data_IF_124751764898
#
_entry.id   IF_124751764898
#
_cell.length_a   1.000
_cell.length_b   1.000
_cell.length_c   1.000
_cell.angle_alpha   90.00
_cell.angle_beta   90.00
_cell.angle_gamma   90.00
#
_symmetry.space_group_name_H-M   'P 1'
#
loop_
_entity.id
_entity.type
_entity.pdbx_description
1 polymer ?
#
# COMPACT_ATOMS: atom_id res chain seq x y z
N UNK A 1 10.20 6.41 5.15
CA UNK A 1 9.50 7.73 6.35
C UNK A 1 8.63 8.71 5.94
N UNK A 2 7.91 8.83 4.98
CA UNK A 2 6.48 9.69 4.95
C UNK A 2 5.54 8.71 5.10
N UNK A 3 5.14 7.26 5.06
CA UNK A 3 3.99 6.52 4.89
C UNK A 3 3.80 5.64 6.60
N UNK A 4 5.11 5.83 7.20
CA UNK A 4 5.13 5.62 8.79
C UNK A 4 4.41 6.99 9.33
N UNK A 5 5.18 7.91 9.11
CA UNK A 5 4.24 9.24 10.00
C UNK A 5 3.23 9.48 9.38
N UNK A 6 2.41 9.12 8.62
CA UNK A 6 0.85 8.88 7.44
C UNK A 6 0.29 8.25 8.59
N UNK A 7 0.57 7.27 8.78
CA UNK A 7 0.15 5.80 9.08
C UNK A 7 -0.05 6.12 10.96
N UNK A 8 1.21 6.44 11.43
CA UNK A 8 1.51 6.86 12.92
C UNK A 8 -0.23 7.90 13.78
N UNK A 9 -0.05 9.45 12.83
CA UNK A 9 -0.66 10.22 13.08
C UNK A 9 -2.57 9.72 12.80
N UNK A 10 -2.72 8.81 11.99
CA UNK A 10 -3.70 8.29 11.37
C UNK A 10 -4.39 7.40 12.69
N UNK A 11 -3.45 6.46 13.40
CA UNK A 11 -3.36 5.91 15.03
C UNK A 11 -3.67 6.79 15.90
N UNK A 12 -2.72 7.49 16.17
CA UNK A 12 -2.63 8.51 17.59
C UNK A 12 -4.12 9.29 17.32
N UNK A 13 -4.72 9.81 16.12
CA UNK A 13 -5.61 10.61 16.31
C UNK A 13 -6.99 9.70 16.83
N UNK A 14 -7.11 8.18 16.82
CA UNK A 14 -8.10 7.45 16.87
C UNK A 14 -7.95 7.45 18.61
N UNK A 15 -6.34 6.98 19.23
CA UNK A 15 -6.20 7.00 20.27
C UNK A 15 -5.99 8.28 20.99
N UNK A 16 -6.08 9.51 20.71
CA UNK A 16 -6.11 10.52 21.30
C UNK A 16 -7.86 11.09 21.26
N UNK A 17 -8.58 10.46 20.59
CA UNK A 17 -9.97 10.61 20.81
C UNK A 17 -10.36 9.78 21.55
N UNK A 18 -10.11 8.56 22.10
CA UNK A 18 -10.61 8.10 22.90
C UNK A 18 -10.43 8.47 23.84
N UNK A 19 -8.86 8.64 24.61
CA UNK A 19 -8.40 9.00 25.51
C UNK A 19 -9.32 10.96 25.73
N UNK A 20 -9.25 11.86 25.09
CA UNK A 20 -10.27 12.89 25.70
C UNK A 20 -11.25 12.41 25.51
N UNK A 21 -12.31 11.61 25.20
CA UNK A 21 -13.64 10.96 25.65
C UNK A 21 -13.36 11.01 27.31
N UNK A 22 -12.53 10.12 27.52
CA UNK A 22 -12.62 9.65 28.58
C UNK A 22 -11.74 10.75 29.85
N UNK A 23 -11.26 11.60 29.16
CA UNK A 23 -11.12 12.87 30.46
C UNK A 23 -11.83 13.31 30.34
N UNK A 24 -12.84 13.63 29.41
CA UNK A 24 -13.73 14.81 29.11
C UNK A 24 -14.68 14.15 30.44
N UNK A 25 -15.49 12.76 30.49
CA UNK A 25 -16.36 12.18 31.43
C UNK A 25 -15.77 12.11 32.98
N UNK A 26 -14.81 11.67 33.03
CA UNK A 26 -13.86 11.87 34.40
C UNK A 26 -13.79 13.08 34.93
N UNK A 27 -13.34 14.56 34.00
CA UNK A 27 -13.38 15.54 34.88
C UNK A 27 -14.76 16.56 34.53
N UNK A 28 -15.66 16.13 34.05
CA UNK A 28 -17.09 16.35 34.54
C UNK A 28 -17.36 15.71 35.68
N UNK A 29 -17.46 14.13 35.69
CA UNK A 29 -17.60 14.00 37.11
C UNK A 29 -16.64 14.68 38.20
N UNK A 30 -15.27 15.19 38.05
CA UNK A 30 -14.56 15.35 39.28
C UNK A 30 -15.02 17.08 39.37
N UNK A 31 -15.10 17.51 38.74
CA UNK A 31 -15.94 19.24 39.20
C UNK A 31 -17.16 19.10 39.39
N UNK A 32 -18.30 17.85 38.64
CA UNK A 32 -19.58 17.77 39.83
C UNK A 32 -19.30 17.30 41.15
N UNK A 33 -18.34 16.45 41.34
CA UNK A 33 -18.00 16.38 43.08
C UNK A 33 -17.88 16.96 43.91
N UNK A 34 -16.75 18.09 43.23
CA UNK A 34 -16.41 19.48 43.84
C UNK A 34 -17.55 20.12 44.45
N UNK A 35 -18.38 20.67 43.54
CA UNK A 35 -19.66 21.10 43.41
C UNK A 35 -20.09 20.99 43.98
N UNK A 36 -21.07 19.55 43.92
CA UNK A 36 -21.84 19.03 44.76
C UNK A 36 -22.23 17.89 45.65
N UNK A 37 -20.84 17.22 46.14
CA UNK A 37 -20.50 16.30 47.06
C UNK A 37 -19.63 16.63 48.22
N UNK A 38 -18.93 17.60 47.96
CA UNK A 38 -17.76 18.25 49.03
C UNK A 38 -18.65 19.45 50.10
N UNK A 39 -18.12 18.58 50.93
CA UNK A 39 -18.83 19.80 52.28
C UNK A 39 -19.02 20.89 52.74
N UNK A 40 -17.54 21.67 51.55
CA UNK A 40 -17.54 23.10 51.56
C UNK A 40 -17.25 23.24 49.83
N UNK A 41 -17.33 22.85 48.88
CA UNK A 41 -17.78 23.48 47.56
C UNK A 41 -16.30 23.99 47.37
N UNK A 42 -16.74 25.36 46.70
CA UNK A 42 -15.79 26.19 46.10
C UNK A 42 -15.01 26.81 47.55
N UNK A 43 -15.77 26.56 48.79
CA UNK A 43 -15.24 27.53 49.73
C UNK A 43 -14.02 27.82 50.24
N UNK A 44 -13.31 26.53 50.06
CA UNK A 44 -12.00 26.56 50.40
C UNK A 44 -10.81 26.98 48.95
N UNK A 45 -9.42 27.88 49.18
CA UNK A 45 -8.77 27.53 48.05
C UNK A 45 -8.39 26.34 47.54
N UNK A 46 -7.73 25.53 48.49
CA UNK A 46 -7.98 24.11 47.73
C UNK A 46 -8.73 23.42 46.30
N UNK A 47 -9.95 23.67 47.08
CA UNK A 47 -10.87 23.17 46.60
C UNK A 47 -11.17 23.96 44.89
N UNK A 48 -11.17 25.10 44.94
CA UNK A 48 -10.65 25.95 43.82
C UNK A 48 -9.87 25.78 42.63
N UNK A 49 -8.26 25.59 43.57
CA UNK A 49 -7.25 24.86 42.61
C UNK A 49 -7.83 23.56 42.14
N UNK A 50 -8.27 22.28 42.66
CA UNK A 50 -8.82 21.46 41.63
C UNK A 50 -9.72 21.77 40.82
N UNK A 51 -10.64 22.00 41.49
CA UNK A 51 -11.42 22.57 40.23
C UNK A 51 -10.63 23.64 39.18
N UNK A 52 -10.03 24.29 38.92
CA UNK A 52 -9.02 25.08 38.12
C UNK A 52 -8.48 24.29 37.45
N UNK A 53 -7.60 22.84 37.82
CA UNK A 53 -7.12 21.93 37.42
C UNK A 53 -8.37 20.99 36.15
N UNK A 54 -9.31 20.68 37.10
CA UNK A 54 -9.82 19.91 35.91
C UNK A 54 -10.75 20.44 35.14
N UNK A 55 -11.31 21.61 35.29
CA UNK A 55 -11.76 22.44 34.01
C UNK A 55 -10.58 22.67 32.88
N UNK A 56 -9.70 23.10 33.33
CA UNK A 56 -8.76 23.05 32.28
C UNK A 56 -8.40 21.91 31.00
N UNK A 57 -7.85 20.49 31.89
CA UNK A 57 -7.75 19.38 30.95
C UNK A 57 -9.38 19.42 30.54
N UNK A 58 -10.44 20.01 31.35
CA UNK A 58 -11.90 19.12 30.63
C UNK A 58 -11.73 20.17 29.14
N UNK A 59 -11.39 21.49 29.18
CA UNK A 59 -11.29 22.14 28.03
C UNK A 59 -10.36 21.75 27.22
N UNK A 60 -9.04 21.12 27.33
CA UNK A 60 -8.45 21.24 26.57
C UNK A 60 -8.50 19.70 25.86
N UNK A 61 -9.45 19.25 26.64
CA UNK A 61 -9.89 17.51 25.69
C UNK A 61 -10.89 17.84 24.99
N UNK A 62 -11.51 18.52 25.39
CA UNK A 62 -12.74 19.45 24.39
C UNK A 62 -12.23 20.32 23.05
N UNK A 63 -11.23 21.12 23.71
CA UNK A 63 -10.53 21.62 22.14
C UNK A 63 -9.99 20.49 21.12
N UNK A 64 -8.86 19.42 21.40
CA UNK A 64 -8.03 18.44 21.13
C UNK A 64 -9.65 17.49 20.41
N UNK A 65 -11.20 17.08 20.77
CA UNK A 65 -11.63 16.35 19.95
C UNK A 65 -12.61 17.34 18.81
N UNK A 66 -12.77 18.49 19.16
CA UNK A 66 -13.04 19.79 18.03
C UNK A 66 -12.16 20.26 16.79
N UNK A 67 -10.91 20.34 17.34
CA UNK A 67 -9.58 19.91 16.70
C UNK A 67 -9.99 18.99 15.43
N UNK A 68 -9.83 17.59 16.06
CA UNK A 68 -9.98 16.02 15.65
C UNK A 68 -11.01 16.07 14.93
N UNK A 69 -12.08 16.44 14.69
CA UNK A 69 -13.49 16.67 14.20
C UNK A 69 -12.74 17.43 12.96
N UNK A 70 -12.68 19.00 13.03
CA UNK A 70 -12.85 19.85 11.90
C UNK A 70 -11.85 19.78 10.93
N UNK A 71 -10.64 19.41 11.46
CA UNK A 71 -9.15 19.25 11.02
C UNK A 71 -8.78 18.22 10.52
N UNK A 72 -9.73 17.29 9.60
CA UNK A 72 -9.64 16.13 8.84
C UNK A 72 -9.11 16.38 7.72
N UNK A 73 -7.27 15.64 7.87
CA UNK A 73 -5.89 15.72 6.97
C UNK A 73 -5.59 16.86 6.23
N UNK A 74 -5.92 17.76 6.24
CA UNK A 74 -5.71 18.55 5.18
C UNK A 74 -4.09 18.86 5.14
N UNK A 75 -3.24 18.94 5.96
CA UNK A 75 -2.09 19.33 6.17
C UNK A 75 -1.35 18.03 7.50
N UNK A 76 -0.83 17.39 6.94
CA UNK A 76 0.62 16.52 7.70
C UNK A 76 1.11 16.78 8.73
N UNK A 77 1.78 18.30 8.33
CA UNK A 77 2.22 19.14 9.68
C UNK A 77 1.56 19.64 10.45
N UNK A 78 0.54 20.03 10.31
CA UNK A 78 -0.41 20.90 10.99
C UNK A 78 -0.77 19.59 11.96
N UNK A 79 -1.94 18.64 11.72
CA UNK A 79 -1.81 17.11 12.36
C UNK A 79 -0.92 16.91 13.19
N UNK A 80 0.42 16.71 12.72
CA UNK A 80 1.49 16.40 13.77
C UNK A 80 1.62 17.24 14.90
N UNK A 81 1.60 18.75 14.63
CA UNK A 81 1.28 19.39 15.31
C UNK A 81 0.41 19.95 16.08
N UNK A 82 -0.72 19.28 16.27
CA UNK A 82 -1.75 19.87 17.04
C UNK A 82 -1.83 17.71 18.27
N UNK A 83 -1.84 16.85 17.31
CA UNK A 83 -1.28 15.95 18.56
C UNK A 83 0.07 15.61 19.37
N UNK A 84 0.89 15.75 18.71
CA UNK A 84 2.21 15.99 19.83
C UNK A 84 2.21 17.36 20.90
N UNK A 85 1.33 18.47 20.26
CA UNK A 85 1.54 19.22 21.17
C UNK A 85 0.15 18.95 22.20
N UNK A 86 -0.88 18.39 21.90
CA UNK A 86 -1.85 17.74 22.59
C UNK A 86 -1.68 16.77 23.68
N UNK A 87 -0.39 15.80 23.35
CA UNK A 87 0.31 14.98 24.14
C UNK A 87 1.45 15.78 25.15
N UNK A 88 1.62 17.14 24.98
CA UNK A 88 2.86 17.59 25.45
C UNK A 88 1.80 18.40 26.72
N UNK A 89 1.02 18.86 26.59
CA UNK A 89 -0.15 19.49 27.22
C UNK A 89 -0.69 18.43 28.27
N UNK A 90 -1.20 17.22 27.86
CA UNK A 90 -1.27 16.67 28.90
C UNK A 90 -0.26 15.77 30.13
N UNK A 91 0.83 15.57 29.31
CA UNK A 91 1.98 15.23 30.31
C UNK A 91 2.42 16.60 31.23
N UNK A 92 2.32 17.86 30.50
CA UNK A 92 2.79 18.86 31.84
C UNK A 92 1.61 19.13 32.47
N UNK A 93 0.23 18.64 32.09
CA UNK A 93 -0.94 18.71 33.14
C UNK A 93 -0.78 17.82 34.32
N UNK A 94 -0.90 17.01 33.89
CA UNK A 94 -0.30 15.71 35.11
C UNK A 94 1.03 16.19 36.20
N UNK A 95 1.81 16.57 35.33
CA UNK A 95 3.32 17.06 35.66
C UNK A 95 2.96 18.20 37.41
N UNK A 96 2.50 19.05 37.16
CA UNK A 96 2.08 20.01 37.86
C UNK A 96 0.92 19.45 38.72
N UNK A 97 -0.34 18.60 38.50
CA UNK A 97 -1.00 18.53 39.44
C UNK A 97 -0.30 17.83 40.43
N UNK A 98 0.26 16.85 40.04
CA UNK A 98 1.46 15.65 40.91
C UNK A 98 1.90 16.78 41.92
N UNK A 99 2.84 17.84 41.05
CA UNK A 99 3.65 18.48 41.83
C UNK A 99 3.14 19.19 43.07
N UNK A 100 1.45 19.58 42.71
CA UNK A 100 0.78 20.87 43.70
C UNK A 100 0.26 19.78 44.77
N UNK A 101 0.35 18.15 44.72
CA UNK A 101 -0.54 17.48 45.68
C UNK A 101 0.92 17.01 46.62
N UNK A 102 2.01 17.24 45.95
CA UNK A 102 3.27 16.32 46.29
C UNK A 102 3.99 17.75 47.91
N UNK A 103 3.75 18.93 46.93
CA UNK A 103 4.41 19.85 47.68
C UNK A 103 2.86 20.61 48.80
N UNK A 104 1.66 19.53 48.99
CA UNK A 104 0.74 19.88 49.61
C UNK A 104 1.23 19.01 51.11
N UNK A 105 1.18 17.75 50.46
CA UNK A 105 1.44 16.25 50.88
C UNK A 105 2.35 15.50 51.03
N UNK A 106 3.27 15.23 50.94
CA UNK A 106 4.53 14.71 50.93
C UNK A 106 4.24 13.01 50.85
N UNK A 107 3.34 12.72 51.15
CA UNK A 107 2.52 11.29 51.45
C UNK A 107 2.13 11.45 50.22
N UNK A 108 1.35 12.12 49.52
CA UNK A 108 0.20 12.36 48.45
C UNK A 108 0.68 11.09 47.12
N UNK A 109 -0.46 10.31 46.79
CA UNK A 109 0.12 9.30 45.80
C UNK A 109 0.17 9.71 44.36
N UNK A 110 1.36 9.30 43.44
CA UNK A 110 1.77 10.09 42.33
C UNK A 110 1.35 8.57 41.08
N UNK A 111 -0.26 8.25 41.49
CA UNK A 111 -0.39 7.49 41.13
C UNK A 111 -1.11 8.15 39.42
N UNK A 112 -1.84 9.06 39.42
CA UNK A 112 -2.44 9.99 38.71
C UNK A 112 -1.15 10.22 37.27
N UNK A 113 0.01 10.38 37.54
CA UNK A 113 1.26 10.62 36.54
C UNK A 113 1.97 9.44 36.11
N UNK A 114 1.81 8.67 36.78
CA UNK A 114 2.02 7.07 36.84
C UNK A 114 1.36 6.80 35.12
N UNK A 115 0.26 6.73 35.32
CA UNK A 115 -1.12 6.29 34.61
C UNK A 115 -1.26 6.92 33.31
N UNK A 116 -1.11 8.37 33.80
CA UNK A 116 -0.81 8.87 32.39
C UNK A 116 0.35 8.88 31.58
N UNK A 117 1.76 8.75 32.12
CA UNK A 117 2.62 8.69 31.22
C UNK A 117 2.69 7.52 30.44
N UNK A 118 2.18 6.04 31.41
CA UNK A 118 2.34 4.29 30.62
C UNK A 118 1.27 4.76 29.70
N UNK A 119 -0.33 5.51 30.17
CA UNK A 119 -1.22 5.67 29.09
C UNK A 119 -0.76 6.01 28.05
N UNK A 120 0.12 6.96 27.44
CA UNK A 120 0.59 7.81 26.58
C UNK A 120 1.78 6.83 26.20
N UNK A 121 2.43 6.63 26.38
CA UNK A 121 3.58 5.99 26.68
C UNK A 121 3.20 4.24 25.29
N UNK A 122 1.85 3.75 25.76
CA UNK A 122 1.12 2.63 24.80
C UNK A 122 0.27 3.15 23.81
N UNK A 123 -0.21 4.31 23.49
CA UNK A 123 -1.47 4.45 22.77
C UNK A 123 -0.84 5.53 21.95
N UNK A 124 0.62 6.21 22.19
CA UNK A 124 0.77 7.17 21.14
C UNK A 124 2.10 6.38 20.34
N UNK A 125 2.14 6.90 19.35
CA UNK A 125 3.11 6.72 18.60
C UNK A 125 3.83 7.80 18.33
N UNK A 126 4.97 8.14 18.27
CA UNK A 126 5.92 8.88 18.50
C UNK A 126 7.16 8.47 18.01
N UNK A 127 8.15 9.42 17.18
CA UNK A 127 9.53 9.04 16.96
C UNK A 127 10.53 9.18 18.20
N UNK A 128 11.33 8.40 18.32
CA UNK A 128 12.36 7.78 19.19
C UNK A 128 12.74 9.12 20.21
N UNK A 129 13.17 10.28 19.08
CA UNK A 129 13.76 10.79 19.48
C UNK A 129 12.91 12.14 20.36
N UNK A 130 11.73 12.33 19.90
CA UNK A 130 10.09 12.84 20.47
C UNK A 130 9.78 12.25 21.65
N UNK A 131 10.22 11.20 21.94
CA UNK A 131 9.82 10.28 23.15
C UNK A 131 10.63 10.38 24.05
N UNK A 132 12.02 10.29 24.01
CA UNK A 132 13.00 10.36 25.33
C UNK A 132 12.82 11.92 24.97
N UNK A 133 12.41 12.82 24.17
CA UNK A 133 12.62 14.49 24.69
C UNK A 133 11.55 14.25 25.94
N UNK A 134 10.09 13.96 25.56
CA UNK A 134 8.83 14.29 26.07
C UNK A 134 9.02 13.36 27.68
N UNK A 135 9.49 12.54 27.80
CA UNK A 135 9.55 11.66 28.87
C UNK A 135 10.40 11.98 29.85
N UNK A 136 11.53 12.42 29.11
CA UNK A 136 12.64 12.86 29.70
C UNK A 136 12.32 14.27 30.66
N UNK A 137 11.97 15.15 30.31
CA UNK A 137 11.79 16.59 30.11
C UNK A 137 10.31 16.64 31.22
N UNK A 138 9.41 15.79 31.40
CA UNK A 138 8.36 15.39 32.14
C UNK A 138 8.77 14.96 33.50
N UNK A 139 9.62 13.81 33.44
CA UNK A 139 10.51 13.94 34.44
C UNK A 139 11.20 14.66 35.13
N UNK A 140 12.03 15.13 34.48
CA UNK A 140 12.65 16.62 35.19
C UNK A 140 11.99 17.51 35.49
N UNK A 141 10.57 17.76 35.47
CA UNK A 141 10.27 18.85 35.52
C UNK A 141 9.16 18.51 36.70
N UNK A 142 8.75 17.32 37.04
CA UNK A 142 8.51 16.91 37.92
C UNK A 142 9.56 16.99 39.29
N UNK A 143 10.64 16.45 38.96
CA UNK A 143 11.52 16.19 39.90
C UNK A 143 11.99 17.57 40.21
N UNK A 144 11.64 19.04 39.77
CA UNK A 144 12.11 20.46 39.75
C UNK A 144 11.32 20.74 40.94
N UNK A 145 9.95 20.55 40.18
CA UNK A 145 8.42 21.05 41.10
C UNK A 145 8.09 20.95 42.30
N UNK A 146 8.41 19.45 42.28
CA UNK A 146 8.03 18.69 43.51
C UNK A 146 8.86 18.72 44.70
N UNK A 147 10.11 19.34 44.36
CA UNK A 147 11.18 19.86 45.99
C UNK A 147 11.67 18.69 46.46
N UNK A 148 12.56 18.87 47.59
CA UNK A 148 13.31 17.60 48.09
C UNK A 148 12.23 16.63 48.99
N UNK A 149 11.16 16.64 48.92
CA UNK A 149 10.44 16.21 50.38
C UNK A 149 9.62 14.67 49.94
N UNK A 150 9.94 14.37 48.33
CA UNK A 150 9.78 13.35 47.29
C UNK A 150 10.45 12.24 48.81
N UNK A 151 9.66 11.10 49.01
CA UNK A 151 10.32 9.90 49.94
C UNK A 151 11.03 8.84 48.77
N UNK A 152 11.69 8.40 49.43
CA UNK A 152 12.66 7.63 48.54
C UNK A 152 12.21 6.53 47.65
N UNK A 153 10.98 6.33 48.19
CA UNK A 153 9.83 5.25 47.90
C UNK A 153 9.58 5.40 46.56
N UNK A 154 9.00 6.66 46.57
CA UNK A 154 8.53 7.66 45.18
C UNK A 154 9.16 7.85 44.24
N UNK A 155 10.59 8.13 44.76
CA UNK A 155 11.64 8.31 44.07
C UNK A 155 12.22 7.39 42.87
N UNK A 156 11.83 6.09 43.73
CA UNK A 156 12.58 4.90 42.58
C UNK A 156 11.46 4.48 42.00
N UNK A 157 10.04 4.77 42.25
CA UNK A 157 8.91 4.26 41.56
C UNK A 157 8.25 5.26 40.44
N UNK A 158 9.01 6.55 40.47
CA UNK A 158 9.11 7.07 39.45
C UNK A 158 10.08 7.18 38.38
N UNK A 159 11.18 6.84 38.90
CA UNK A 159 12.15 6.71 38.03
C UNK A 159 12.12 5.60 37.20
N UNK A 160 11.77 4.29 37.49
CA UNK A 160 11.26 3.16 37.30
C UNK A 160 10.30 3.19 36.47
N UNK A 161 9.07 3.79 36.81
CA UNK A 161 8.03 4.44 35.34
C UNK A 161 8.38 4.86 34.35
N UNK A 162 9.22 5.72 34.17
CA UNK A 162 9.85 6.73 33.51
C UNK A 162 10.51 5.87 32.12
N UNK A 163 11.59 5.08 33.03
CA UNK A 163 12.07 3.95 32.48
C UNK A 163 10.97 3.10 31.53
N UNK A 164 9.99 2.66 32.39
CA UNK A 164 9.44 1.16 31.47
C UNK A 164 8.40 2.27 30.64
N UNK A 165 7.92 3.18 30.72
CA UNK A 165 7.43 4.05 29.78
C UNK A 165 8.21 4.32 28.28
N UNK A 166 9.49 5.03 28.42
CA UNK A 166 10.10 5.05 27.51
C UNK A 166 10.44 4.15 27.04
N UNK A 167 10.98 2.84 27.55
CA UNK A 167 11.04 1.57 27.16
C UNK A 167 9.84 1.02 26.10
N UNK A 168 8.70 1.03 26.33
CA UNK A 168 7.64 1.09 25.93
C UNK A 168 7.30 1.52 24.71
N UNK A 169 7.15 2.89 24.80
CA UNK A 169 7.09 4.00 23.60
C UNK A 169 7.90 3.25 22.52
N UNK A 170 9.28 3.20 22.76
CA UNK A 170 10.26 2.83 21.83
C UNK A 170 9.86 1.45 21.19
N UNK A 171 9.62 0.60 22.19
CA UNK A 171 9.08 -0.70 21.43
C UNK A 171 7.86 -0.42 20.64
N UNK A 172 6.85 0.37 20.85
CA UNK A 172 6.14 0.68 20.06
C UNK A 172 6.07 0.89 18.31
N UNK A 173 6.75 2.36 18.68
CA UNK A 173 7.45 2.79 17.80
C UNK A 173 8.02 1.75 16.70
N UNK A 174 9.30 1.25 17.25
CA UNK A 174 9.60 -0.16 16.38
C UNK A 174 9.32 -0.75 15.47
N UNK A 175 7.95 -1.50 16.72
CA UNK A 175 7.24 -2.21 16.22
C UNK A 175 6.19 -1.98 15.11
N UNK A 176 5.58 -1.05 15.45
CA UNK A 176 4.86 -0.20 14.21
C UNK A 176 5.64 -0.16 13.15
N UNK A 177 7.09 0.41 13.11
CA UNK A 177 7.80 0.43 11.77
C UNK A 177 8.23 -1.11 10.95
N UNK A 178 8.12 -1.96 11.75
CA UNK A 178 8.71 -3.56 11.21
C UNK A 178 7.41 -3.82 10.61
N UNK A 179 6.33 -3.98 10.97
CA UNK A 179 4.84 -4.28 10.77
C UNK A 179 4.43 -3.80 9.33
N UNK A 180 4.98 -2.38 9.30
CA UNK A 180 4.89 -1.39 8.17
C UNK A 180 5.44 -1.91 7.23
N UNK A 181 7.29 -2.19 7.20
CA UNK A 181 7.61 -2.59 6.45
C UNK A 181 7.53 -4.18 6.21
N UNK A 182 6.94 -5.00 6.84
CA UNK A 182 6.40 -6.47 6.59
C UNK A 182 5.09 -6.01 5.26
N UNK A 183 4.24 -5.29 5.92
CA UNK A 183 2.91 -5.17 4.73
C UNK A 183 3.48 -4.99 3.70
N UNK A 184 4.68 -4.07 3.65
CA UNK A 184 5.34 -3.71 2.43
C UNK A 184 5.58 -4.79 0.99
N UNK A 185 6.58 -5.10 1.95
CA UNK A 185 7.43 -6.36 1.55
C UNK A 185 5.93 -7.56 0.75
N UNK A 186 5.46 -7.99 1.80
CA UNK A 186 4.52 -9.08 1.04
C UNK A 186 3.21 -8.04 -0.02
N UNK A 187 3.31 -6.97 -0.22
CA UNK A 187 2.71 -6.34 -1.22
C UNK A 187 3.21 -6.42 -2.50
N UNK A 188 4.96 -5.93 -2.35
CA UNK A 188 5.94 -6.44 -3.48
C UNK A 188 5.98 -7.75 -3.66
N UNK A 189 6.14 -8.98 -2.91
CA UNK A 189 5.57 -10.42 -3.35
C UNK A 189 4.82 -10.70 -4.18
N UNK A 190 3.61 -10.55 -3.74
CA UNK A 190 2.47 -10.70 -4.07
C UNK A 190 2.22 -10.22 -5.56
N UNK A 191 2.93 -8.74 -6.18
CA UNK A 191 2.82 -8.81 -7.46
C UNK A 191 3.48 -9.44 -8.41
N UNK A 192 4.97 -9.84 -7.41
CA UNK A 192 6.14 -10.41 -8.12
C UNK A 192 5.27 -11.64 -8.63
N UNK A 193 4.90 -12.28 -7.70
CA UNK A 193 3.35 -13.51 -7.85
C UNK A 193 2.68 -13.66 -8.93
N UNK A 194 1.99 -12.41 -9.03
CA UNK A 194 1.47 -12.16 -10.30
C UNK A 194 1.52 -11.52 -11.28
N UNK A 195 2.94 -11.48 -11.69
CA UNK A 195 3.69 -10.69 -12.94
C UNK A 195 4.26 -12.27 -13.01
N UNK A 196 5.20 -13.42 -12.09
CA UNK A 196 4.62 -14.40 -12.86
C UNK A 196 4.05 -15.38 -13.19
N UNK A 197 2.72 -15.36 -12.35
CA UNK A 197 1.53 -15.89 -12.96
C UNK A 197 1.18 -15.53 -14.00
N UNK A 198 1.03 -14.11 -15.07
CA UNK A 198 0.51 -13.97 -15.67
C UNK A 198 1.80 -14.41 -17.19
N UNK A 199 2.62 -14.74 -17.39
CA UNK A 199 3.91 -14.63 -18.05
C UNK A 199 4.22 -16.16 -18.75
N UNK A 200 4.09 -16.34 -19.83
CA UNK A 200 4.78 -17.74 -20.06
C UNK A 200 6.11 -17.69 -20.00
N UNK A 201 6.28 -19.08 -19.51
CA UNK A 201 8.21 -19.22 -19.07
C UNK A 201 8.84 -19.27 -19.68
N UNK A 202 8.91 -19.35 -20.76
CA UNK A 202 9.57 -20.17 -22.24
C UNK A 202 9.79 -18.61 -22.99
N UNK A 203 8.89 -17.44 -23.43
CA UNK A 203 8.83 -16.98 -24.13
C UNK A 203 8.72 -15.26 -23.46
N UNK A 204 8.36 -15.39 -22.31
CA UNK A 204 7.98 -14.19 -21.38
C UNK A 204 6.50 -13.24 -21.68
N UNK A 205 6.41 -13.98 -23.03
CA UNK A 205 5.21 -13.13 -23.07
C UNK A 205 4.05 -13.63 -22.41
N UNK A 206 2.93 -12.49 -22.27
CA UNK A 206 1.48 -13.02 -21.56
C UNK A 206 1.09 -14.74 -21.74
N UNK A 207 1.03 -15.28 -20.49
CA UNK A 207 0.27 -16.79 -21.26
C UNK A 207 -1.25 -16.54 -21.61
N UNK A 208 -1.62 -17.70 -22.29
CA UNK A 208 -3.13 -18.16 -22.41
C UNK A 208 -3.94 -17.23 -22.05
N UNK A 209 -4.41 -17.27 -20.47
CA UNK A 209 -5.24 -16.69 -19.21
C UNK A 209 -5.12 -14.83 -19.12
N UNK A 210 -3.56 -14.78 -19.17
CA UNK A 210 -3.44 -13.24 -18.85
C UNK A 210 -3.34 -12.82 -20.31
N UNK A 211 -3.25 -13.18 -21.72
CA UNK A 211 -3.48 -12.99 -22.94
C UNK A 211 -5.26 -12.77 -23.29
N UNK A 212 -5.81 -13.58 -22.52
CA UNK A 212 -7.39 -13.39 -22.60
C UNK A 212 -7.67 -12.68 -22.07
N UNK A 213 -7.55 -12.28 -20.54
CA UNK A 213 -7.83 -11.27 -19.82
C UNK A 213 -7.52 -10.11 -20.48
N UNK A 214 -6.36 -9.84 -21.06
CA UNK A 214 -6.26 -8.27 -21.76
C UNK A 214 -7.01 -8.45 -22.60
N UNK A 215 -7.30 -8.75 -23.30
CA UNK A 215 -8.62 -8.54 -24.70
C UNK A 215 -9.56 -8.04 -23.73
N UNK A 216 -10.27 -9.19 -22.76
CA UNK A 216 -11.43 -8.73 -22.34
C UNK A 216 -11.32 -7.11 -21.57
N UNK A 217 -10.41 -6.86 -21.41
CA UNK A 217 -10.57 -5.91 -20.62
C UNK A 217 -9.82 -4.08 -21.46
N UNK A 218 -9.39 -4.73 -22.49
CA UNK A 218 -9.22 -3.36 -23.72
C UNK A 218 -10.35 -2.84 -24.17
N UNK A 219 -10.06 -2.22 -23.91
CA UNK A 219 -11.36 -0.98 -24.63
C UNK A 219 -11.41 -0.74 -25.78
N UNK A 220 -12.61 -2.25 -26.67
CA UNK A 220 -13.26 -2.22 -27.59
C UNK A 220 -13.33 -0.88 -28.45
N UNK A 221 -12.37 -0.48 -29.50
CA UNK A 221 -12.80 0.82 -30.20
C UNK A 221 -12.63 0.63 -31.88
N UNK A 222 -13.26 0.99 -32.61
CA UNK A 222 -13.02 0.35 -33.88
C UNK A 222 -11.68 0.91 -34.57
N UNK A 223 -11.28 -0.43 -34.73
CA UNK A 223 -10.00 -0.43 -35.20
C UNK A 223 -9.22 -1.23 -34.56
N UNK A 224 -9.76 -1.85 -33.06
CA UNK A 224 -9.01 -3.30 -31.98
C UNK A 224 -9.03 -3.86 -33.12
N UNK A 225 -7.64 -4.89 -33.26
CA UNK A 225 -7.73 -6.11 -33.65
C UNK A 225 -6.52 -6.98 -33.34
N UNK A 226 -7.49 -7.95 -33.09
CA UNK A 226 -6.93 -9.42 -32.73
C UNK A 226 -6.64 -9.92 -33.37
N UNK A 227 -4.75 -11.01 -33.56
CA UNK A 227 -4.26 -11.33 -34.54
C UNK A 227 -4.21 -12.95 -33.95
N UNK A 228 -4.27 -14.46 -34.52
CA UNK A 228 -3.48 -15.05 -33.93
C UNK A 228 -2.52 -15.80 -34.65
N UNK A 229 -1.40 -15.77 -34.85
CA UNK A 229 -0.10 -16.54 -35.37
C UNK A 229 0.01 -17.99 -34.83
N UNK A 230 0.34 -18.69 -35.94
CA UNK A 230 0.92 -19.79 -35.78
C UNK A 230 2.08 -20.62 -36.65
N UNK A 231 2.92 -21.15 -35.86
CA UNK A 231 4.67 -21.66 -36.71
C UNK A 231 3.91 -22.55 -37.46
N UNK A 232 4.14 -22.54 -39.18
CA UNK A 232 3.68 -23.31 -39.37
C UNK A 232 5.00 -24.44 -39.43
N UNK A 233 4.52 -25.95 -39.25
CA UNK A 233 5.71 -26.95 -39.88
C UNK A 233 6.50 -26.88 -38.05
N UNK A 234 6.11 -26.60 -37.26
CA UNK A 234 6.92 -26.79 -36.32
C UNK A 234 6.93 -27.80 -35.35
N UNK A 235 6.03 -28.66 -35.58
CA UNK A 235 6.19 -30.28 -34.98
C UNK A 235 7.46 -31.13 -36.04
N UNK A 236 7.89 -30.83 -37.59
CA UNK A 236 8.67 -31.07 -38.09
C UNK A 236 10.07 -30.16 -37.86
N UNK A 237 10.40 -29.19 -37.27
CA UNK A 237 11.44 -28.52 -36.16
C UNK A 237 11.63 -29.60 -34.97
N UNK A 238 10.90 -29.44 -34.44
CA UNK A 238 11.13 -30.75 -33.05
C UNK A 238 11.61 -31.83 -33.72
N UNK A 239 10.80 -32.50 -34.59
CA UNK A 239 10.70 -34.21 -35.01
C UNK A 239 12.30 -34.14 -35.37
N UNK A 240 12.50 -32.78 -36.39
CA UNK A 240 14.52 -33.46 -37.20
C UNK A 240 15.37 -32.61 -36.62
N UNK A 241 15.61 -31.67 -35.54
CA UNK A 241 16.74 -30.74 -34.53
C UNK A 241 16.51 -31.25 -33.20
N UNK A 242 15.22 -31.29 -32.97
CA UNK A 242 14.57 -31.63 -31.51
C UNK A 242 14.02 -30.78 -30.82
N UNK A 243 13.66 -31.28 -29.51
CA UNK A 243 12.87 -29.69 -28.77
C UNK A 243 13.74 -28.90 -27.90
N UNK A 244 15.09 -28.72 -27.99
CA UNK A 244 15.92 -27.54 -27.65
C UNK A 244 15.97 -26.45 -29.36
N UNK A 245 15.47 -26.94 -30.20
CA UNK A 245 15.94 -26.02 -31.44
C UNK A 245 14.34 -25.48 -31.43
N UNK A 246 13.25 -26.57 -31.07
CA UNK A 246 11.90 -25.57 -31.40
C UNK A 246 11.91 -25.09 -30.06
N UNK A 247 12.25 -24.88 -28.99
CA UNK A 247 12.26 -24.14 -27.76
C UNK A 247 12.64 -22.46 -28.50
N UNK A 248 13.75 -22.56 -28.92
CA UNK A 248 14.81 -21.55 -29.92
C UNK A 248 13.86 -20.65 -30.68
N UNK A 249 13.29 -21.19 -31.14
CA UNK A 249 12.63 -20.84 -32.75
C UNK A 249 11.07 -19.83 -32.13
N UNK A 250 10.63 -20.43 -30.49
CA UNK A 250 9.54 -20.20 -29.64
C UNK A 250 10.19 -18.79 -29.15
N UNK A 251 11.49 -18.66 -28.79
CA UNK A 251 12.01 -17.43 -28.26
C UNK A 251 12.24 -16.55 -29.22
N UNK A 252 12.85 -16.75 -30.37
CA UNK A 252 13.47 -15.83 -31.67
C UNK A 252 12.33 -15.20 -32.05
N UNK A 253 10.74 -16.14 -32.47
CA UNK A 253 9.74 -15.31 -33.01
C UNK A 253 8.97 -14.39 -31.59
N UNK A 254 8.58 -15.12 -30.52
CA UNK A 254 8.61 -13.83 -29.28
C UNK A 254 9.82 -12.68 -29.15
N UNK A 255 10.40 -12.33 -29.26
CA UNK A 255 11.71 -11.85 -29.53
C UNK A 255 10.99 -10.90 -30.85
N UNK A 256 10.86 -11.03 -31.96
CA UNK A 256 10.44 -10.76 -33.39
C UNK A 256 9.26 -10.10 -33.15
N UNK A 257 8.42 -10.82 -32.61
CA UNK A 257 6.74 -10.19 -32.38
C UNK A 257 6.41 -8.87 -31.58
N UNK A 258 7.44 -9.11 -30.69
CA UNK A 258 7.75 -7.83 -29.55
C UNK A 258 8.00 -6.44 -30.39
N UNK A 259 9.45 -6.73 -31.06
CA UNK A 259 10.08 -6.11 -31.97
C UNK A 259 9.27 -5.38 -32.68
N UNK A 260 8.50 -5.77 -33.45
CA UNK A 260 7.91 -5.48 -35.07
C UNK A 260 6.60 -4.58 -34.16
N UNK A 261 5.92 -5.09 -33.25
CA UNK A 261 4.62 -4.28 -32.69
C UNK A 261 5.25 -4.02 -31.05
N UNK A 262 5.76 -2.61 -31.18
CA UNK A 262 5.89 -1.96 -29.98
C UNK A 262 4.97 -1.44 -28.94
N UNK A 263 4.07 -0.77 -29.74
CA UNK A 263 2.84 -0.82 -29.91
C UNK A 263 1.62 -1.34 -29.34
N UNK A 264 1.45 -2.65 -29.29
CA UNK A 264 0.67 -3.60 -28.68
C UNK A 264 -0.03 -3.48 -27.37
N UNK A 265 -1.37 -3.67 -27.15
CA UNK A 265 -1.96 -3.74 -25.94
C UNK A 265 -1.28 -5.07 -25.43
N UNK A 266 -1.42 -6.28 -25.85
CA UNK A 266 -1.23 -7.36 -25.34
C UNK A 266 -0.37 -8.35 -26.55
N UNK A 267 0.80 -8.98 -26.13
CA UNK A 267 0.96 -9.88 -26.73
C UNK A 267 1.47 -11.25 -25.71
N UNK A 268 0.55 -12.21 -26.36
CA UNK A 268 0.90 -13.37 -25.68
C UNK A 268 0.68 -14.94 -26.61
N UNK A 269 1.34 -15.62 -25.52
CA UNK A 269 1.85 -17.24 -25.98
C UNK A 269 0.53 -17.78 -25.50
N UNK A 270 -0.90 -18.50 -26.63
CA UNK A 270 -1.92 -18.74 -26.21
C UNK A 270 -2.04 -20.90 -26.45
N UNK A 271 -1.01 -21.09 -27.29
CA UNK A 271 -1.03 -22.54 -26.91
C UNK A 271 0.76 -23.24 -27.47
N UNK A 272 1.28 -24.41 -27.55
CA UNK A 272 1.61 -24.52 -28.05
C UNK A 272 3.07 -23.85 -28.82
N UNK A 273 2.44 -23.92 -30.15
CA UNK A 273 3.23 -22.45 -31.25
C UNK A 273 2.18 -21.43 -31.53
N UNK A 274 1.40 -21.54 -30.87
CA UNK A 274 0.29 -20.23 -31.31
C UNK A 274 0.43 -19.02 -30.19
N UNK A 275 0.54 -17.66 -30.95
CA UNK A 275 0.64 -16.63 -30.65
C UNK A 275 -0.06 -16.07 -30.72
N UNK A 276 -0.83 -14.67 -29.92
CA UNK A 276 -2.07 -14.12 -29.64
C UNK A 276 -1.39 -12.80 -29.75
N UNK A 277 -1.98 -11.75 -30.74
CA UNK A 277 -1.63 -9.70 -30.26
C UNK A 277 -2.91 -9.19 -30.58
N UNK A 278 -2.93 -8.48 -29.86
CA UNK A 278 -3.84 -7.12 -29.76
C UNK A 278 -3.38 -6.07 -30.03
N UNK A 279 -3.73 -5.32 -30.47
CA UNK A 279 -3.70 -3.83 -31.54
C UNK A 279 -4.69 -3.52 -31.92
N UNK A 280 -4.64 -1.84 -31.17
CA UNK A 280 -5.51 -0.91 -31.75
C UNK A 280 -4.80 -0.41 -33.30
N UNK A 281 -5.32 -0.21 -34.68
CA UNK A 281 -4.65 0.00 -35.68
C UNK A 281 -5.45 1.10 -36.13
N UNK A 282 -5.04 2.01 -36.95
CA UNK A 282 -5.70 3.15 -37.97
C UNK A 282 -5.65 2.75 -39.34
N UNK A 283 -4.59 2.19 -39.58
CA UNK A 283 -4.50 2.08 -41.00
C UNK A 283 -4.06 0.44 -41.61
N UNK A 284 -4.98 -0.25 -42.03
CA UNK A 284 -4.72 -1.70 -42.74
C UNK A 284 -3.35 -2.05 -43.03
N UNK A 285 -2.73 -1.32 -44.05
CA UNK A 285 -1.54 -1.24 -44.66
C UNK A 285 -0.34 -0.98 -43.82
N UNK A 286 -0.42 -0.26 -42.45
CA UNK A 286 0.71 -0.26 -42.06
C UNK A 286 0.82 -1.37 -41.46
N UNK A 287 -0.13 -2.37 -41.00
CA UNK A 287 -0.59 -3.48 -40.20
C UNK A 287 -0.13 -4.95 -41.04
N UNK A 288 -0.52 -4.65 -42.47
CA UNK A 288 0.06 -5.50 -43.54
C UNK A 288 1.59 -6.09 -43.54
N UNK A 289 1.92 -4.62 -43.44
CA UNK A 289 3.32 -4.10 -44.02
C UNK A 289 4.35 -5.33 -43.09
N UNK A 290 3.91 -4.40 -41.12
CA UNK A 290 4.58 -5.20 -40.25
C UNK A 290 4.63 -6.53 -40.01
N UNK A 291 3.29 -7.31 -40.52
CA UNK A 291 3.78 -8.98 -40.34
C UNK A 291 3.81 -9.56 -41.35
N UNK A 292 4.05 -8.75 -42.86
CA UNK A 292 5.06 -8.84 -43.63
C UNK A 292 6.67 -9.37 -43.58
N UNK A 293 6.45 -8.24 -43.01
CA UNK A 293 8.31 -8.30 -42.43
C UNK A 293 8.93 -9.16 -40.99
N UNK A 294 7.53 -9.44 -39.78
CA UNK A 294 7.68 -10.41 -39.10
C UNK A 294 7.71 -12.18 -39.97
N UNK A 295 7.08 -12.20 -40.91
CA UNK A 295 7.37 -13.50 -41.80
C UNK A 295 8.36 -14.05 -41.96
N UNK A 296 8.82 -12.50 -42.79
CA UNK A 296 10.46 -12.44 -43.66
C UNK A 296 11.28 -12.77 -42.42
N UNK A 297 11.19 -12.17 -41.11
CA UNK A 297 12.16 -12.73 -40.16
C UNK A 297 12.17 -13.79 -39.67
N UNK A 298 11.11 -14.26 -39.22
CA UNK A 298 10.55 -15.85 -39.24
C UNK A 298 11.56 -16.33 -39.74
N UNK A 299 11.48 -16.73 -41.49
CA UNK A 299 11.47 -17.51 -42.34
C UNK A 299 13.10 -17.62 -42.19
N UNK A 300 13.86 -16.33 -41.94
CA UNK A 300 15.49 -16.32 -41.84
C UNK A 300 16.12 -16.84 -40.19
N UNK A 301 15.40 -17.40 -39.28
CA UNK A 301 15.25 -18.19 -38.27
C UNK A 301 16.64 -19.39 -39.24
N UNK A 302 17.52 -18.88 -38.13
CA UNK A 302 18.56 -19.95 -38.11
C UNK A 302 19.55 -21.13 -36.94
N UNK A 303 19.58 -22.17 -36.32
CA UNK A 303 19.83 -22.85 -35.85
C UNK A 303 21.28 -23.25 -36.23
N UNK A 304 22.23 -22.83 -35.18
CA UNK A 304 23.78 -23.71 -35.32
C UNK A 304 24.39 -23.00 -36.55
N UNK A 305 23.90 -22.23 -37.61
CA UNK A 305 24.21 -21.48 -38.67
C UNK A 305 23.20 -22.14 -39.68
N UNK A 306 22.56 -22.87 -39.69
CA UNK A 306 21.57 -23.85 -40.76
C UNK A 306 19.94 -23.33 -40.46
N UNK A 307 20.15 -22.79 -42.33
CA UNK A 307 18.19 -22.70 -42.30
C UNK A 307 17.19 -23.19 -41.70
N UNK A 308 16.36 -22.89 -41.13
CA UNK A 308 15.49 -23.78 -40.68
C UNK A 308 14.01 -23.19 -41.43
N UNK A 309 13.28 -24.71 -42.31
CA UNK A 309 11.77 -24.14 -42.86
C UNK A 309 11.06 -23.51 -41.71
N UNK A 310 11.22 -22.61 -41.19
CA UNK A 310 10.45 -21.93 -39.90
C UNK A 310 9.35 -20.89 -40.98
N UNK A 311 8.05 -21.02 -40.71
CA UNK A 311 7.01 -20.15 -41.54
C UNK A 311 6.22 -19.71 -40.04
N UNK A 312 4.91 -18.50 -40.86
CA UNK A 312 4.51 -18.13 -39.58
C UNK A 312 2.66 -17.51 -40.35
N UNK A 313 2.11 -18.12 -40.02
CA UNK A 313 0.64 -17.88 -40.66
C UNK A 313 -0.32 -17.24 -39.74
N UNK A 314 -1.27 -15.99 -40.35
CA UNK A 314 -1.93 -15.35 -39.27
C UNK A 314 -2.91 -15.29 -39.83
N UNK A 315 -4.19 -15.07 -38.48
CA UNK A 315 -5.60 -14.94 -38.99
C UNK A 315 -5.97 -13.63 -37.89
N UNK A 316 -6.16 -12.97 -38.85
CA UNK A 316 -6.61 -11.17 -37.90
C UNK A 316 -8.08 -11.18 -38.04
N UNK A 317 -8.56 -10.74 -36.87
CA UNK A 317 -10.22 -10.44 -36.66
C UNK A 317 -9.96 -8.80 -36.09
N UNK A 318 -10.76 -8.15 -37.33
CA UNK A 318 -10.65 -6.63 -36.87
C UNK A 318 -12.22 -6.60 -36.37
N UNK A 319 -12.66 -5.83 -35.29
CA UNK A 319 -13.65 -5.16 -34.64
C UNK A 319 -14.36 -3.75 -35.21
N UNK A 320 -15.37 -4.09 -35.74
CA UNK A 320 -15.73 -2.65 -36.06
C UNK A 320 -17.02 -2.35 -35.41
N UNK A 321 -17.70 -2.77 -34.20
CA UNK A 321 -18.65 -2.55 -33.08
C UNK A 321 -18.01 -2.83 -31.77
N UNK A 322 -18.77 -2.03 -30.85
CA UNK A 322 -18.29 -2.25 -29.73
C UNK A 322 -19.13 -3.49 -29.36
N UNK A 323 -18.73 -4.55 -28.01
CA UNK A 323 -19.23 -5.11 -27.31
C UNK A 323 -19.28 -6.82 -27.86
N UNK A 324 -18.07 -6.91 -28.50
CA UNK A 324 -17.44 -8.34 -28.92
C UNK A 324 -16.40 -8.57 -27.34
N UNK A 325 -17.47 -10.29 -27.87
CA UNK A 325 -16.58 -11.25 -26.82
C UNK A 325 -15.20 -11.65 -27.18
N UNK A 326 -14.12 -12.17 -25.85
CA UNK A 326 -12.83 -12.50 -26.50
C UNK A 326 -13.25 -14.00 -27.44
N UNK A 327 -14.08 -14.66 -27.22
CA UNK A 327 -14.54 -15.87 -27.90
C UNK A 327 -15.26 -15.70 -29.11
N UNK A 328 -16.08 -14.80 -29.06
CA UNK A 328 -16.27 -14.23 -30.88
C UNK A 328 -15.09 -14.24 -31.88
N UNK A 329 -14.28 -13.23 -30.78
CA UNK A 329 -12.86 -12.48 -31.73
C UNK A 329 -12.00 -13.26 -32.29
N UNK A 330 -11.89 -14.62 -31.10
CA UNK A 330 -10.83 -15.61 -31.15
C UNK A 330 -11.36 -16.52 -32.38
N UNK A 331 -12.98 -17.07 -32.51
CA UNK A 331 -13.24 -17.45 -33.47
C UNK A 331 -13.02 -17.05 -34.99
N UNK A 332 -13.53 -16.06 -35.04
CA UNK A 332 -12.82 -15.66 -36.47
C UNK A 332 -11.63 -14.92 -37.00
N UNK A 333 -11.08 -14.90 -35.58
CA UNK A 333 -8.87 -14.57 -36.02
C UNK A 333 -9.31 -16.32 -36.51
N UNK A 334 -9.34 -17.35 -35.61
CA UNK A 334 -9.10 -18.94 -35.95
C UNK A 334 -9.40 -19.46 -37.33
N UNK A 335 -10.65 -18.51 -37.65
CA UNK A 335 -10.90 -19.27 -38.85
C UNK A 335 -10.56 -18.57 -39.89
N UNK A 336 -9.82 -17.32 -40.04
CA UNK A 336 -8.50 -16.20 -41.10
C UNK A 336 -7.16 -17.00 -40.81
N UNK A 337 -6.88 -17.81 -39.63
CA UNK A 337 -5.86 -18.11 -39.92
C UNK A 337 -5.90 -19.70 -40.87
N UNK A 338 -6.99 -20.59 -40.38
CA UNK A 338 -7.24 -21.53 -40.89
C UNK A 338 -7.36 -21.26 -42.39
N UNK A 339 -7.77 -19.98 -42.72
CA UNK A 339 -7.73 -19.62 -44.36
C UNK A 339 -5.95 -19.64 -44.91
N UNK A 340 -5.30 -18.80 -44.11
CA UNK A 340 -4.25 -18.27 -44.15
C UNK A 340 -2.96 -19.51 -44.73
N UNK A 341 -3.44 -21.27 -43.60
CA UNK A 341 -2.93 -22.26 -43.67
C UNK A 341 -3.27 -22.92 -45.25
N UNK A 342 -4.65 -22.80 -45.45
CA UNK A 342 -5.19 -23.54 -46.46
C UNK A 342 -4.69 -22.92 -48.14
N UNK A 343 -4.52 -22.11 -47.78
CA UNK A 343 -3.52 -21.03 -49.32
C UNK A 343 -2.32 -21.49 -49.53
N UNK A 344 -1.61 -22.20 -48.80
CA UNK A 344 -0.45 -22.14 -48.99
C UNK A 344 0.93 -21.66 -47.52
N UNK A 345 -0.19 -21.37 -46.36
CA UNK A 345 0.92 -21.37 -45.20
C UNK A 345 1.78 -19.96 -45.53
N UNK A 346 2.16 -19.58 -44.27
CA UNK A 346 3.92 -18.36 -44.08
C UNK A 346 2.53 -16.97 -45.07
N UNK A 347 1.65 -16.91 -44.89
CA UNK A 347 0.84 -15.50 -45.23
C UNK A 347 -0.51 -15.02 -44.07
N UNK A 348 -0.53 -14.28 -44.31
CA UNK A 348 -2.33 -13.34 -43.15
C UNK A 348 -3.14 -13.73 -43.68
N UNK A 349 -4.54 -13.89 -43.55
CA UNK A 349 -5.75 -13.55 -43.52
C UNK A 349 -6.78 -13.10 -42.76
N UNK A 350 -7.69 -11.97 -43.41
CA UNK A 350 -8.61 -11.05 -42.57
C UNK A 350 -9.88 -11.43 -42.70
N UNK A 351 -10.16 -10.70 -41.32
CA UNK A 351 -11.79 -11.20 -41.25
C UNK A 351 -12.48 -9.81 -40.58
N UNK A 352 -13.44 -9.23 -40.83
CA UNK A 352 -14.37 -7.79 -40.28
C UNK A 352 -15.80 -8.79 -39.50
N UNK A 353 -15.55 -8.43 -37.88
CA UNK A 353 -16.68 -8.86 -37.55
C UNK A 353 -17.60 -7.17 -37.34
N UNK A 354 -18.68 -7.64 -38.34
CA UNK A 354 -19.60 -6.10 -38.67
C UNK A 354 -20.85 -6.27 -37.41
#
# INVERSE_FOLDING_TARGET
MPEFRKTALSRNRVSLLVICIMIFGMELFNMARVLFWSNSGLGTLNNRIYFGFYLSLFLAAAICLILGCVFRMQRLAVDQFIQYSSVLFFLLWHVCINAYDLNRDPEAEIGLYLTAVLGISVFILMPAKLACFMHASAYILLMLLAGSDISSGDLVNLTCTAIVALAVSLTNSHHHATILSQQQKIHQMNEDLRYMAQQDSMTGLLNKRAFQHCVEMHPQARGTTLLIADLDNFKRINDRYGHPCGDYVLKEVSIQMTGAFRDAAGIGRIGGDEFGLLIDVEEETCLESSIQQLICAVSKITWHGLPLEAGCSFGICRINRPGVTYEQLYAEADRALYQAKRNGKNQLSIRCLE
#
